data_IF_711355818191
#
_entry.id   IF_711355818191
#
_cell.length_a   1.000
_cell.length_b   1.000
_cell.length_c   1.000
_cell.angle_alpha   90.00
_cell.angle_beta   90.00
_cell.angle_gamma   90.00
#
_symmetry.space_group_name_H-M   'P 1'
#
loop_
_entity.id
_entity.type
_entity.pdbx_description
1 polymer ?
#
# COMPACT_ATOMS: atom_id res chain seq x y z
N UNK A 1 14.55 -7.47 9.54
CA UNK A 1 13.71 -8.27 9.80
C UNK A 1 14.19 -9.47 10.45
N UNK A 2 14.90 -9.28 11.54
CA UNK A 2 15.07 -9.66 12.81
C UNK A 2 13.84 -10.17 13.47
N UNK A 3 13.71 -11.60 13.30
CA UNK A 3 12.68 -12.03 14.98
C UNK A 3 12.64 -11.72 16.43
N UNK A 4 13.89 -10.95 16.91
CA UNK A 4 14.63 -11.11 17.91
C UNK A 4 13.96 -9.49 18.39
N UNK A 5 13.13 -8.67 16.64
CA UNK A 5 12.80 -7.08 17.13
C UNK A 5 11.86 -7.02 16.98
N UNK A 6 10.86 -8.66 16.73
CA UNK A 6 9.54 -8.32 16.52
C UNK A 6 8.57 -8.79 17.57
N UNK A 7 7.61 -8.63 17.68
CA UNK A 7 6.11 -8.93 18.29
C UNK A 7 4.85 -8.86 18.25
N UNK A 8 4.47 -9.84 18.55
CA UNK A 8 2.94 -10.24 18.25
C UNK A 8 3.05 -10.73 16.53
N UNK A 9 3.93 -11.88 16.20
CA UNK A 9 4.13 -12.31 15.04
C UNK A 9 2.48 -12.79 14.50
N UNK A 10 2.27 -13.02 13.20
CA UNK A 10 0.85 -13.18 13.17
C UNK A 10 0.47 -13.67 11.22
N UNK A 11 0.37 -14.25 11.09
CA UNK A 11 0.31 -14.41 9.56
C UNK A 11 -0.62 -13.52 9.16
N UNK A 12 -0.45 -12.36 8.10
CA UNK A 12 -1.21 -11.40 7.61
C UNK A 12 -2.42 -11.93 7.11
N UNK A 13 -3.75 -11.24 7.30
CA UNK A 13 -4.55 -11.48 6.34
C UNK A 13 -4.54 -10.78 5.34
N UNK A 14 -5.09 -12.28 3.78
CA UNK A 14 -4.97 -12.15 2.73
C UNK A 14 -6.15 -10.89 2.46
N UNK A 15 -6.65 -9.91 2.55
CA UNK A 15 -7.74 -9.42 1.92
C UNK A 15 -7.69 -8.72 0.75
N UNK A 16 -8.75 -8.19 0.48
CA UNK A 16 -9.00 -7.59 -1.00
C UNK A 16 -8.88 -6.29 -0.77
N UNK A 17 -7.51 -5.37 -1.54
CA UNK A 17 -7.62 -4.15 -1.42
C UNK A 17 -7.68 -3.47 -2.74
N UNK A 18 -8.47 -2.89 -2.72
CA UNK A 18 -9.24 -1.73 -4.10
C UNK A 18 -7.94 -0.84 -3.92
N UNK A 19 -7.21 -0.65 -5.09
CA UNK A 19 -6.36 0.05 -5.38
C UNK A 19 -6.52 0.37 -6.91
N UNK A 20 -6.58 2.29 -6.76
CA UNK A 20 -6.75 2.70 -7.80
C UNK A 20 -5.48 2.97 -8.11
N UNK A 21 -4.51 2.12 -9.18
CA UNK A 21 -3.15 2.98 -9.77
C UNK A 21 -3.46 4.10 -10.25
N UNK A 22 -2.21 4.75 -10.33
CA UNK A 22 -2.29 6.48 -11.07
C UNK A 22 -1.18 6.20 -11.49
N UNK A 23 -1.21 7.31 -12.57
CA UNK A 23 0.40 7.83 -13.31
C UNK A 23 -0.07 9.20 -13.16
N UNK A 24 1.10 10.09 -12.28
CA UNK A 24 0.67 11.86 -12.37
C UNK A 24 1.97 12.13 -12.36
N UNK A 25 2.11 13.24 -12.84
CA UNK A 25 3.30 14.54 -12.69
C UNK A 25 3.24 14.71 -11.07
N UNK A 26 4.56 15.16 -10.71
CA UNK A 26 4.38 15.91 -9.47
C UNK A 26 4.68 17.75 -9.69
N UNK A 27 3.89 18.64 -9.01
CA UNK A 27 3.42 20.28 -9.36
C UNK A 27 5.25 20.79 -8.77
N UNK A 28 6.11 20.37 -8.19
CA UNK A 28 6.92 20.77 -7.84
C UNK A 28 8.33 20.72 -8.86
N UNK A 29 7.87 19.66 -9.68
CA UNK A 29 9.03 19.10 -10.67
C UNK A 29 8.41 18.53 -11.70
N UNK A 30 8.27 19.06 -12.81
CA UNK A 30 7.63 19.48 -14.13
C UNK A 30 7.62 18.49 -14.93
N UNK A 31 7.20 17.52 -15.51
CA UNK A 31 8.11 16.44 -16.53
C UNK A 31 8.22 15.70 -15.67
N UNK A 32 8.57 15.13 -14.42
CA UNK A 32 8.58 14.06 -13.91
C UNK A 32 7.28 13.25 -13.15
N UNK A 33 7.72 12.27 -14.38
CA UNK A 33 6.63 11.15 -14.07
C UNK A 33 6.59 10.35 -13.09
N UNK A 34 5.33 9.51 -12.41
CA UNK A 34 5.80 8.98 -11.26
C UNK A 34 3.81 8.00 -11.15
N UNK A 35 4.15 6.94 -10.81
CA UNK A 35 3.31 6.31 -10.79
C UNK A 35 2.56 5.76 -9.16
N UNK A 36 1.24 5.27 -8.29
CA UNK A 36 0.96 5.17 -7.40
C UNK A 36 0.12 5.44 -7.24
N UNK A 37 -0.84 5.72 -5.84
CA UNK A 37 -2.38 5.88 -5.43
C UNK A 37 -2.35 7.46 -5.04
N UNK A 38 -3.33 7.43 -5.02
CA UNK A 38 -3.91 9.09 -3.94
C UNK A 38 -3.97 8.64 -2.37
N UNK A 39 -3.26 9.09 -1.37
CA UNK A 39 -3.18 9.08 -0.30
C UNK A 39 -4.90 8.91 0.18
N UNK A 40 -5.51 10.20 -0.20
CA UNK A 40 -6.89 10.46 0.11
C UNK A 40 -7.61 9.41 -0.35
N UNK A 41 -7.71 8.80 -1.00
CA UNK A 41 -8.68 7.74 -1.50
C UNK A 41 -8.13 6.49 -0.58
N UNK A 42 -6.79 6.40 -1.07
CA UNK A 42 -6.84 4.58 -0.36
C UNK A 42 -7.36 5.10 1.24
N UNK A 43 -6.70 5.79 1.98
CA UNK A 43 -7.06 6.52 3.15
C UNK A 43 -8.62 6.15 3.89
N UNK A 44 -9.33 6.09 2.75
CA UNK A 44 -10.99 6.18 3.16
C UNK A 44 -11.37 4.09 3.13
N UNK A 45 -10.27 3.75 2.72
CA UNK A 45 -11.05 2.36 2.89
C UNK A 45 -9.85 1.34 3.55
N UNK A 46 -8.25 2.17 3.46
CA UNK A 46 -7.29 1.40 3.93
C UNK A 46 -6.27 2.12 5.24
N UNK A 47 -7.20 2.89 5.87
CA UNK A 47 -5.73 3.98 6.91
C UNK A 47 -4.94 3.74 6.98
N UNK A 48 -4.38 2.27 7.41
CA UNK A 48 -3.22 1.51 7.88
C UNK A 48 -2.05 2.06 7.21
N UNK A 49 -2.77 2.20 5.73
CA UNK A 49 -1.20 2.56 4.60
C UNK A 49 -1.04 3.77 4.22
N UNK A 50 -1.82 4.72 5.26
CA UNK A 50 -1.57 6.27 5.55
C UNK A 50 -0.82 6.51 6.52
N UNK A 51 -0.21 7.73 6.05
CA UNK A 51 0.94 8.49 7.53
C UNK A 51 0.29 10.07 6.92
N UNK A 52 -0.15 10.90 8.09
CA UNK A 52 -0.65 12.08 7.79
C UNK A 52 0.72 13.16 8.65
N UNK A 53 1.66 14.14 7.71
CA UNK A 53 2.51 14.97 8.75
C UNK A 53 1.85 16.14 9.36
N UNK A 54 2.65 16.60 10.18
CA UNK A 54 1.92 17.89 11.42
C UNK A 54 1.39 18.87 10.53
N UNK A 55 2.08 19.09 9.12
CA UNK A 55 1.40 20.28 8.23
C UNK A 55 -0.23 19.45 7.56
N UNK A 56 -0.68 18.26 7.37
CA UNK A 56 -1.69 18.11 7.16
C UNK A 56 -1.54 16.88 5.45
N UNK A 57 -0.04 17.07 4.88
CA UNK A 57 0.06 16.55 3.75
C UNK A 57 0.24 14.87 4.31
N UNK A 58 -0.12 13.95 3.01
CA UNK A 58 -0.39 12.60 3.18
C UNK A 58 0.61 11.84 2.43
N UNK A 59 0.88 10.55 3.02
CA UNK A 59 1.67 9.96 2.67
C UNK A 59 1.38 8.53 2.49
N UNK A 60 2.06 7.85 1.64
CA UNK A 60 1.36 6.12 1.39
C UNK A 60 2.46 5.25 2.03
N UNK A 61 2.37 4.69 2.43
CA UNK A 61 3.23 3.59 2.80
C UNK A 61 3.63 2.14 2.18
N UNK A 62 4.11 2.54 0.72
CA UNK A 62 3.92 1.62 -0.44
C UNK A 62 4.70 0.46 0.31
N UNK A 63 5.31 0.14 0.63
CA UNK A 63 6.19 -1.26 0.89
C UNK A 63 5.45 -2.56 1.46
N UNK A 64 4.53 -1.68 2.59
CA UNK A 64 3.35 -3.03 3.20
C UNK A 64 2.32 -2.84 2.40
N UNK A 65 1.55 -1.26 1.42
CA UNK A 65 0.80 -1.48 1.00
C UNK A 65 0.70 -2.97 -0.27
N UNK A 66 2.13 -2.73 -1.11
CA UNK A 66 2.60 -3.76 -1.87
C UNK A 66 2.66 -5.21 -1.37
N UNK A 67 3.29 -5.08 -0.07
CA UNK A 67 3.15 -6.58 0.80
C UNK A 67 1.64 -7.25 0.21
N UNK A 68 0.96 -6.62 0.97
CA UNK A 68 -0.53 -6.65 1.48
C UNK A 68 -0.86 -6.96 0.30
N UNK A 69 -0.59 -6.52 -0.84
CA UNK A 69 -1.33 -6.59 -2.60
C UNK A 69 -0.62 -7.85 -3.29
N UNK A 70 0.30 -7.88 -2.95
CA UNK A 70 1.13 -9.44 -3.32
C UNK A 70 0.43 -10.53 -2.70
N UNK A 71 0.38 -10.74 -1.14
CA UNK A 71 -0.50 -11.66 -0.37
C UNK A 71 -2.01 -11.66 -1.00
N UNK A 72 -2.75 -10.50 -0.96
CA UNK A 72 -3.97 -10.99 -2.02
C UNK A 72 -3.88 -11.67 -3.22
N UNK A 73 -2.66 -10.88 -4.08
CA UNK A 73 -2.62 -11.79 -5.37
C UNK A 73 -1.79 -13.17 -5.32
N UNK A 74 -1.36 -13.74 -4.22
CA UNK A 74 -0.57 -14.89 -4.30
C UNK A 74 -2.07 -15.97 -3.83
N UNK A 75 -2.69 -15.21 -3.06
CA UNK A 75 -4.37 -16.26 -2.65
C UNK A 75 -5.04 -16.30 -4.08
N UNK A 76 -5.12 -15.36 -4.65
CA UNK A 76 -6.20 -15.25 -5.93
C UNK A 76 -5.16 -16.59 -6.83
N UNK A 77 -3.96 -16.90 -6.90
CA UNK A 77 -3.35 -17.51 -8.11
C UNK A 77 -3.55 -18.85 -7.03
N UNK A 78 -3.47 -19.56 -5.72
CA UNK A 78 -3.56 -20.20 -5.35
C UNK A 78 -5.08 -21.17 -5.50
N UNK A 79 -6.34 -19.97 -5.66
CA UNK A 79 -7.21 -20.93 -5.65
C UNK A 79 -7.02 -20.90 -7.36
N UNK A 80 -6.60 -20.10 -8.19
CA UNK A 80 -6.64 -20.58 -9.77
C UNK A 80 -5.55 -21.96 -9.99
N UNK A 81 -5.04 -22.10 -9.25
CA UNK A 81 -3.96 -23.29 -9.18
C UNK A 81 -4.82 -24.89 -8.71
N UNK A 82 -5.95 -24.56 -8.85
CA UNK A 82 -6.49 -25.72 -8.18
C UNK A 82 -7.71 -26.02 -9.18
#
# INVERSE_FOLDING_TARGET
>A
SDERKKTKIKDLPRNNINTNWKSFEMKNDEGEYRTGVIAQELEETHPEFVNTDPEGFKSVKYIDLLIAKIAELEARLEILEK
#
